data_IF_682700479752
#
_entry.id   IF_682700479752
#
_cell.length_a   1.000
_cell.length_b   1.000
_cell.length_c   1.000
_cell.angle_alpha   90.00
_cell.angle_beta   90.00
_cell.angle_gamma   90.00
#
_symmetry.space_group_name_H-M   'P 1'
#
loop_
_entity.id
_entity.type
_entity.pdbx_description
1 polymer ?
#
# COMPACT_ATOMS: atom_id res chain seq x y z
N UNK A 1 8.71 15.11 1.52
CA UNK A 1 9.60 14.16 0.33
C UNK A 1 9.45 14.44 -1.00
N UNK A 2 7.84 14.44 -1.64
CA UNK A 2 8.02 14.38 -2.89
C UNK A 2 8.93 15.17 -4.02
N UNK A 3 9.64 16.30 -3.57
CA UNK A 3 10.51 17.14 -3.97
C UNK A 3 12.23 16.06 -4.60
N UNK A 4 11.99 15.27 -3.33
CA UNK A 4 13.27 14.07 -3.60
C UNK A 4 13.04 12.85 -3.93
N UNK A 5 11.20 12.42 -4.52
CA UNK A 5 11.07 11.79 -5.23
C UNK A 5 11.37 12.07 -7.00
N UNK A 6 10.90 13.36 -7.05
CA UNK A 6 11.05 14.18 -8.53
C UNK A 6 12.81 14.66 -8.43
N UNK A 7 13.70 14.87 -7.87
CA UNK A 7 15.18 14.48 -7.89
C UNK A 7 15.64 13.30 -8.50
N UNK A 8 14.86 12.56 -7.14
CA UNK A 8 15.48 10.92 -7.63
C UNK A 8 14.82 10.59 -9.47
N UNK A 9 13.62 10.71 -9.78
CA UNK A 9 13.47 9.97 -11.20
C UNK A 9 14.19 11.22 -12.04
N UNK A 10 14.14 12.27 -11.92
CA UNK A 10 15.15 13.31 -12.62
C UNK A 10 16.16 12.37 -12.91
N UNK A 11 17.33 12.05 -11.87
CA UNK A 11 18.50 11.86 -12.11
C UNK A 11 18.67 10.02 -12.84
N UNK A 12 17.53 9.41 -12.61
CA UNK A 12 17.32 8.18 -13.09
C UNK A 12 17.36 8.10 -14.38
N UNK A 13 17.11 9.37 -15.16
CA UNK A 13 17.14 9.26 -16.80
C UNK A 13 16.59 8.71 -17.49
N UNK A 14 14.97 8.30 -17.00
CA UNK A 14 14.20 6.79 -17.55
C UNK A 14 13.91 7.76 -18.94
N UNK A 15 13.90 6.78 -20.04
CA UNK A 15 13.00 7.26 -21.35
C UNK A 15 11.43 7.05 -20.97
N UNK A 16 10.82 7.66 -21.44
CA UNK A 16 9.66 7.21 -21.83
C UNK A 16 8.54 7.41 -20.61
N UNK A 17 9.00 7.56 -19.55
CA UNK A 17 8.81 7.30 -17.92
C UNK A 17 6.88 7.90 -17.96
N UNK A 18 6.09 6.69 -18.14
CA UNK A 18 4.66 7.16 -17.59
C UNK A 18 4.60 6.75 -16.22
N UNK A 19 4.21 8.48 -15.41
CA UNK A 19 3.55 8.34 -14.33
C UNK A 19 1.98 8.21 -13.81
N UNK A 20 1.42 7.39 -13.24
CA UNK A 20 0.40 6.75 -12.63
C UNK A 20 -0.16 7.49 -11.25
N UNK A 21 -1.03 7.86 -11.09
CA UNK A 21 -1.80 8.18 -9.57
C UNK A 21 -3.25 7.42 -9.20
N UNK A 22 -3.29 7.67 -7.78
CA UNK A 22 -4.84 7.19 -7.70
C UNK A 22 -5.74 9.07 -7.31
N UNK A 23 -6.51 8.78 -7.73
CA UNK A 23 -7.80 9.90 -7.52
C UNK A 23 -7.73 10.92 -6.25
N UNK A 24 -6.65 10.14 -5.49
CA UNK A 24 -6.92 10.95 -3.76
C UNK A 24 -5.29 11.61 -4.13
N UNK A 25 -5.76 13.04 -3.43
CA UNK A 25 -5.28 14.17 -3.44
C UNK A 25 -3.48 14.07 -2.75
N UNK A 26 -3.45 12.81 -1.73
CA UNK A 26 -1.88 12.97 -1.35
C UNK A 26 -1.10 12.43 -2.84
N UNK A 27 -1.48 11.21 -3.70
CA UNK A 27 -0.76 11.27 -4.40
C UNK A 27 -0.39 11.78 -5.83
N UNK A 28 -1.97 13.03 -6.09
CA UNK A 28 -1.88 13.50 -7.12
C UNK A 28 -0.51 14.68 -6.59
N UNK A 29 -0.81 15.42 -5.23
CA UNK A 29 0.03 16.61 -5.02
C UNK A 29 1.71 15.93 -4.85
N UNK A 30 2.53 14.41 -4.77
CA UNK A 30 3.42 14.31 -4.67
C UNK A 30 3.98 13.93 -6.45
N UNK A 31 2.62 13.34 -7.58
CA UNK A 31 3.18 13.53 -8.91
C UNK A 31 3.62 14.84 -9.03
N UNK A 32 2.59 16.24 -8.99
CA UNK A 32 3.04 17.35 -9.54
C UNK A 32 4.56 17.63 -8.99
N UNK A 33 5.40 17.25 -8.24
CA UNK A 33 6.51 17.73 -7.39
C UNK A 33 7.55 16.89 -8.89
N UNK A 34 7.26 15.77 -9.23
CA UNK A 34 7.80 14.92 -10.44
C UNK A 34 8.28 15.64 -11.52
N UNK A 35 7.31 16.61 -12.04
CA UNK A 35 6.91 17.81 -12.85
C UNK A 35 7.30 17.57 -14.39
N UNK A 36 6.21 15.81 -15.05
CA UNK A 36 6.39 15.25 -16.16
C UNK A 36 4.54 14.67 -15.96
N UNK A 37 3.93 15.00 -16.89
CA UNK A 37 2.34 14.49 -17.00
C UNK A 37 2.39 13.39 -16.66
N UNK A 38 0.84 12.77 -15.93
CA UNK A 38 0.31 11.64 -14.99
C UNK A 38 -0.70 11.93 -15.35
N UNK A 39 -1.14 10.34 -14.85
CA UNK A 39 -2.64 9.44 -15.53
C UNK A 39 -3.30 9.55 -13.98
N UNK A 40 -4.43 9.89 -13.68
CA UNK A 40 -4.69 9.20 -12.34
C UNK A 40 -6.20 8.26 -12.92
N UNK A 41 -6.18 7.25 -11.97
CA UNK A 41 -6.39 5.96 -12.13
C UNK A 41 -7.60 5.65 -10.80
N UNK A 42 -8.76 5.60 -10.38
CA UNK A 42 -9.88 5.69 -9.61
C UNK A 42 -9.77 3.96 -9.50
N UNK A 43 -9.14 3.34 -9.86
CA UNK A 43 -8.28 1.88 -9.51
C UNK A 43 -7.23 1.75 -8.22
N UNK A 44 -6.47 2.98 -8.64
CA UNK A 44 -5.35 2.57 -7.88
C UNK A 44 -5.59 3.87 -6.22
N UNK A 45 -6.83 4.78 -6.02
CA UNK A 45 -7.19 4.38 -5.20
C UNK A 45 -7.12 3.76 -3.64
N UNK A 46 -6.78 3.76 -2.78
CA UNK A 46 -6.51 2.89 -1.34
C UNK A 46 -7.89 2.10 -0.69
N UNK A 47 -7.10 1.10 0.02
CA UNK A 47 -8.66 0.40 0.65
C UNK A 47 -8.98 0.82 0.90
N UNK A 48 -10.79 0.77 1.08
CA UNK A 48 -11.86 1.53 1.68
C UNK A 48 -11.93 0.73 2.91
N UNK A 49 -11.93 1.80 4.30
CA UNK A 49 -11.57 1.11 5.48
C UNK A 49 -13.54 0.74 6.09
N UNK A 50 -14.31 1.44 5.42
CA UNK A 50 -15.94 1.64 5.39
C UNK A 50 -16.55 2.31 6.45
N UNK A 51 -16.81 2.08 7.55
CA UNK A 51 -16.80 2.66 8.90
C UNK A 51 -15.62 2.67 9.80
N UNK A 52 -14.61 2.35 9.31
CA UNK A 52 -13.40 2.62 9.86
C UNK A 52 -12.74 3.54 9.18
N UNK A 53 -12.64 4.25 8.25
CA UNK A 53 -12.45 5.28 7.85
C UNK A 53 -12.16 6.41 8.66
N UNK A 54 -11.00 6.70 8.53
CA UNK A 54 -10.35 8.16 9.64
C UNK A 54 -10.24 7.26 11.24
N UNK A 55 -10.01 6.75 11.29
CA UNK A 55 -9.94 6.14 12.88
C UNK A 55 -8.58 5.41 12.67
N UNK A 56 -8.48 6.26 13.88
CA UNK A 56 -6.76 5.05 14.60
C UNK A 56 -7.04 3.85 15.11
N UNK A 57 -6.01 2.94 15.18
CA UNK A 57 -6.11 1.37 15.94
C UNK A 57 -6.74 1.46 17.17
N UNK A 58 -6.92 2.11 17.95
CA UNK A 58 -6.97 2.28 18.99
C UNK A 58 -7.93 2.46 19.29
N UNK A 59 -9.00 4.13 17.89
CA UNK A 59 -10.61 3.50 18.14
C UNK A 59 -11.04 2.46 17.47
N UNK A 60 -10.31 2.07 16.71
CA UNK A 60 -11.36 0.54 16.01
C UNK A 60 -11.21 -0.54 17.36
N UNK A 61 -10.09 -0.65 18.04
CA UNK A 61 -10.23 -1.80 19.07
C UNK A 61 -11.61 -1.02 19.98
N UNK A 62 -11.46 -0.22 20.13
CA UNK A 62 -12.43 0.52 21.16
C UNK A 62 -13.67 0.40 20.30
N UNK A 63 -13.87 0.54 19.37
CA UNK A 63 -15.68 1.09 18.64
C UNK A 63 -15.75 -0.58 18.14
N UNK A 64 -15.12 -1.44 17.79
CA UNK A 64 -15.05 -2.23 16.37
C UNK A 64 -14.32 -3.73 17.00
N UNK A 65 -14.17 -3.85 18.45
CA UNK A 65 -13.44 -4.73 18.70
C UNK A 65 -13.09 -5.96 18.29
N UNK A 66 -14.67 -6.45 17.58
CA UNK A 66 -14.97 -7.56 17.22
C UNK A 66 -14.37 -8.20 15.39
N UNK A 67 -14.66 -7.21 15.12
CA UNK A 67 -14.21 -6.77 13.80
C UNK A 67 -12.81 -6.65 13.62
N UNK A 68 -11.97 -5.98 14.23
CA UNK A 68 -10.84 -6.03 14.79
C UNK A 68 -9.58 -7.22 14.48
N UNK A 69 -10.39 -8.20 15.76
CA UNK A 69 -10.17 -9.63 15.69
C UNK A 69 -10.24 -10.23 14.82
N UNK A 70 -11.54 -10.14 13.96
CA UNK A 70 -11.27 -11.11 12.75
C UNK A 70 -10.60 -10.16 11.44
N UNK A 71 -10.52 -9.49 11.30
CA UNK A 71 -9.82 -8.78 10.55
C UNK A 71 -8.18 -9.17 10.66
N UNK A 72 -8.13 -9.45 11.97
CA UNK A 72 -6.12 -10.11 12.25
C UNK A 72 -6.24 -11.44 12.34
N UNK A 73 -7.51 -12.32 12.04
CA UNK A 73 -7.51 -13.61 11.83
C UNK A 73 -7.12 -14.27 10.52
N UNK A 74 -8.07 -13.30 9.57
CA UNK A 74 -8.00 -13.33 7.51
C UNK A 74 -7.92 -11.75 7.54
N UNK A 75 -6.51 -11.54 7.17
CA UNK A 75 -6.54 -10.01 6.96
C UNK A 75 -6.81 -10.03 5.26
N UNK A 76 -6.79 -10.99 4.84
CA UNK A 76 -6.69 -11.14 3.39
C UNK A 76 -8.15 -10.74 2.84
N UNK A 77 -9.11 -11.97 3.41
CA UNK A 77 -10.33 -12.08 3.26
C UNK A 77 -11.13 -11.11 3.60
N UNK A 78 -11.35 -10.72 5.46
CA UNK A 78 -11.87 -9.85 5.91
C UNK A 78 -12.31 -8.47 5.59
N UNK A 79 -13.62 -8.00 5.42
CA UNK A 79 -13.79 -6.63 5.38
C UNK A 79 -14.56 -5.60 6.65
N UNK A 80 -14.02 -4.68 6.61
CA UNK A 80 -14.89 -3.65 7.59
C UNK A 80 -16.33 -3.46 7.04
N UNK A 81 -17.26 -3.41 8.27
CA UNK A 81 -18.09 -2.90 7.37
C UNK A 81 -18.22 -1.67 6.46
N UNK A 82 -18.89 -2.16 5.28
CA UNK A 82 -18.91 -0.95 4.24
C UNK A 82 -17.43 -0.81 3.63
N UNK A 83 -16.53 -1.87 4.21
CA UNK A 83 -15.11 -1.15 3.63
C UNK A 83 -14.57 -2.84 2.13
N UNK A 84 -13.62 -2.65 1.88
CA UNK A 84 -13.16 -3.46 1.22
C UNK A 84 -12.18 -4.85 1.97
N UNK A 85 -12.30 -5.62 1.39
CA UNK A 85 -11.02 -6.88 2.03
C UNK A 85 -9.63 -6.56 1.23
N UNK A 86 -8.63 -7.15 0.95
CA UNK A 86 -7.54 -7.11 0.00
C UNK A 86 -7.95 -7.79 -1.19
N UNK A 87 -8.55 -9.00 -0.92
CA UNK A 87 -9.15 -9.66 -2.02
C UNK A 87 -10.11 -8.94 -2.69
N UNK A 88 -10.89 -8.05 -2.46
CA UNK A 88 -11.31 -7.13 -3.50
C UNK A 88 -10.47 -6.24 -3.92
N UNK A 89 -9.66 -5.78 -3.19
CA UNK A 89 -8.54 -4.86 -3.94
C UNK A 89 -7.95 -5.28 -4.93
N UNK A 90 -7.22 -6.50 -4.80
CA UNK A 90 -6.85 -7.99 -5.56
C UNK A 90 -7.41 -7.26 -6.78
N UNK A 91 -8.97 -7.79 -7.40
CA UNK A 91 -10.37 -7.14 -8.30
C UNK A 91 -10.31 -6.26 -8.78
N UNK A 92 -9.93 -5.44 -8.14
CA UNK A 92 -9.66 -4.04 -8.44
C UNK A 92 -8.86 -3.38 -9.29
N UNK A 93 -7.26 -3.97 -8.83
CA UNK A 93 -6.40 -3.64 -9.42
C UNK A 93 -5.90 -4.67 -10.91
N UNK A 94 -6.93 -5.63 -10.88
CA UNK A 94 -6.72 -6.74 -12.18
C UNK A 94 -6.32 -5.53 -13.61
N UNK A 95 -7.38 -4.62 -13.76
CA UNK A 95 -7.05 -3.51 -14.77
C UNK A 95 -5.83 -2.70 -14.89
N UNK A 96 -5.08 -2.83 -13.28
CA UNK A 96 -4.28 -2.36 -13.50
C UNK A 96 -2.88 -3.05 -13.89
N UNK A 97 -2.86 -3.58 -13.12
CA UNK A 97 -1.79 -5.06 -13.02
C UNK A 97 -1.67 -5.49 -15.05
N UNK A 98 -2.88 -5.16 -15.79
CA UNK A 98 -3.08 -5.80 -17.28
C UNK A 98 -2.14 -4.44 -18.21
N UNK A 99 -2.35 -3.44 -17.61
CA UNK A 99 -1.82 -2.03 -18.50
C UNK A 99 -0.22 -2.34 -17.74
N UNK A 100 0.25 -2.42 -16.36
CA UNK A 100 1.36 -2.73 -16.25
C UNK A 100 2.47 -3.31 -17.02
N UNK A 101 2.04 -5.08 -17.29
CA UNK A 101 2.29 -6.05 -18.09
C UNK A 101 2.28 -5.29 -19.71
N UNK A 102 1.93 -4.48 -19.70
CA UNK A 102 1.87 -3.57 -21.62
C UNK A 102 2.28 -2.67 -21.77
N UNK A 103 3.27 -1.90 -20.45
CA UNK A 103 4.08 -0.98 -20.84
C UNK A 103 5.23 -1.34 -19.86
N UNK A 104 6.64 -0.45 -20.79
CA UNK A 104 8.10 -0.32 -20.28
C UNK A 104 8.02 0.24 -18.92
N UNK A 105 8.27 1.33 -19.08
CA UNK A 105 8.87 2.32 -17.81
C UNK A 105 7.93 3.24 -17.26
N UNK A 106 7.50 2.72 -16.26
CA UNK A 106 6.10 3.28 -15.15
C UNK A 106 6.65 3.45 -13.88
N UNK A 107 6.04 4.51 -13.48
CA UNK A 107 6.01 4.63 -11.90
C UNK A 107 4.86 4.75 -11.38
N UNK A 108 4.26 4.29 -10.38
CA UNK A 108 3.18 4.54 -9.59
C UNK A 108 3.44 4.42 -8.65
N UNK A 109 2.25 6.00 -8.00
CA UNK A 109 2.38 6.84 -6.79
C UNK A 109 0.96 6.14 -6.49
N UNK A 110 1.41 5.50 -5.44
CA UNK A 110 0.01 4.67 -4.95
C UNK A 110 0.16 4.68 -3.20
N UNK A 111 -1.12 3.85 -2.79
CA UNK A 111 -0.65 3.82 -1.25
C UNK A 111 -0.36 2.69 -0.66
N UNK A 112 -0.32 2.46 1.08
CA UNK A 112 0.00 0.91 1.53
C UNK A 112 -0.54 -0.29 1.02
N UNK A 113 -1.69 -0.69 1.15
CA UNK A 113 -3.26 -1.63 1.07
C UNK A 113 -2.71 -1.99 -1.42
N UNK A 114 -2.98 -0.89 -1.55
CA UNK A 114 -2.14 -1.15 -3.44
C UNK A 114 -0.89 -1.38 -3.42
N UNK A 115 -0.14 -1.06 -2.77
CA UNK A 115 1.16 -1.22 -3.35
C UNK A 115 1.50 -2.83 -2.72
N UNK A 116 1.06 -3.40 -1.50
CA UNK A 116 1.09 -4.68 -1.26
C UNK A 116 0.95 -5.03 -2.31
N UNK A 117 -0.46 -5.13 -3.10
CA UNK A 117 -1.20 -6.40 -3.92
C UNK A 117 -0.35 -6.04 -5.28
N UNK A 118 0.09 -4.77 -5.42
CA UNK A 118 1.06 -4.55 -6.51
C UNK A 118 2.39 -5.67 -6.47
N UNK A 119 3.12 -5.41 -5.54
CA UNK A 119 4.06 -6.34 -4.64
C UNK A 119 4.29 -7.75 -4.99
N UNK A 120 2.65 -8.03 -4.41
CA UNK A 120 2.61 -9.59 -4.60
C UNK A 120 2.48 -10.30 -5.69
N UNK A 121 1.65 -9.25 -6.51
CA UNK A 121 1.56 -10.04 -7.66
C UNK A 121 3.31 -10.19 -8.29
N UNK A 122 4.30 -8.85 -8.60
CA UNK A 122 5.67 -9.06 -9.60
C UNK A 122 6.27 -9.71 -8.07
N UNK A 123 6.54 -10.34 -7.27
CA UNK A 123 7.26 -10.88 -6.51
C UNK A 123 6.41 -12.12 -6.04
N UNK A 124 5.62 -12.61 -6.63
CA UNK A 124 4.56 -14.11 -6.39
C UNK A 124 3.89 -14.39 -5.08
N UNK A 125 4.16 -13.27 -3.90
CA UNK A 125 3.41 -13.41 -3.10
C UNK A 125 2.18 -14.17 -3.19
N UNK A 126 2.05 -14.80 -1.61
CA UNK A 126 0.72 -15.53 -1.52
C UNK A 126 -0.31 -14.90 -1.03
N UNK A 127 -1.50 -14.95 -0.63
CA UNK A 127 -2.65 -14.71 -0.33
C UNK A 127 -2.41 -14.14 1.42
N UNK A 128 -1.79 -15.05 2.03
CA UNK A 128 -1.65 -14.92 3.19
C UNK A 128 -0.13 -13.94 3.09
N UNK A 129 0.48 -13.73 2.63
CA UNK A 129 1.91 -13.06 2.58
C UNK A 129 1.10 -11.44 2.46
N UNK A 130 0.26 -11.12 1.15
CA UNK A 130 0.33 -10.01 0.68
C UNK A 130 -0.21 -8.93 1.51
N UNK A 131 -0.88 -9.09 2.62
CA UNK A 131 -1.80 -7.63 3.42
C UNK A 131 -0.67 -7.43 4.46
N UNK A 132 0.69 -8.20 4.47
CA UNK A 132 1.93 -8.31 5.53
C UNK A 132 3.00 -7.15 4.61
N UNK A 133 3.01 -7.51 3.33
CA UNK A 133 4.17 -7.06 2.76
C UNK A 133 4.74 -5.59 3.46
N UNK A 134 5.87 -5.06 3.25
CA UNK A 134 6.55 -4.04 3.68
C UNK A 134 6.55 -3.04 2.43
N UNK A 135 5.75 -1.77 2.57
CA UNK A 135 5.62 -0.43 1.79
C UNK A 135 5.96 0.79 2.49
N UNK A 136 7.59 0.93 3.37
CA UNK A 136 7.78 2.14 4.02
C UNK A 136 7.75 3.67 3.18
N UNK A 137 6.93 4.10 4.24
CA UNK A 137 7.30 5.92 3.32
C UNK A 137 8.35 6.23 3.21
N UNK A 138 8.35 6.89 2.38
CA UNK A 138 9.47 7.76 1.54
C UNK A 138 10.61 6.39 0.68
N UNK A 139 10.18 5.80 0.63
CA UNK A 139 10.85 4.54 -0.21
C UNK A 139 10.99 4.61 -1.59
N UNK A 140 11.57 4.08 -2.76
CA UNK A 140 11.17 3.84 -3.86
C UNK A 140 11.54 2.23 -4.10
N UNK A 141 10.04 1.55 -3.98
CA UNK A 141 10.83 0.15 -5.14
C UNK A 141 10.93 0.24 -6.11
N UNK A 142 12.05 -0.22 -6.79
CA UNK A 142 12.13 -0.49 -8.04
C UNK A 142 12.46 -1.77 -8.33
N UNK A 143 11.37 -2.02 -9.34
CA UNK A 143 11.21 -3.52 -9.92
C UNK A 143 11.20 -3.67 -11.24
N UNK A 144 12.80 -4.60 -11.68
CA UNK A 144 13.13 -5.55 -12.78
C UNK A 144 12.43 -6.58 -13.26
N UNK A 145 11.81 -6.80 -14.16
CA UNK A 145 11.56 -8.09 -14.29
C UNK A 145 12.24 -8.79 -14.90
N UNK A 146 12.19 -10.19 -14.76
CA UNK A 146 13.29 -10.79 -15.45
C UNK A 146 12.99 -12.30 -15.40
N UNK A 147 13.33 -13.20 -16.61
CA UNK A 147 12.40 -14.31 -17.50
C UNK A 147 12.38 -15.44 -16.13
N UNK A 148 12.49 -15.13 -15.01
CA UNK A 148 11.85 -16.20 -13.64
C UNK A 148 11.84 -15.71 -12.50
N UNK A 149 11.53 -14.15 -12.76
CA UNK A 149 10.89 -13.55 -11.50
C UNK A 149 11.15 -11.91 -11.53
N UNK A 150 11.18 -11.31 -10.56
CA UNK A 150 11.45 -9.76 -10.76
C UNK A 150 12.82 -9.33 -9.61
N UNK A 151 13.49 -8.90 -9.70
CA UNK A 151 14.49 -7.87 -9.11
C UNK A 151 13.68 -6.74 -8.35
N UNK A 152 14.29 -6.19 -6.98
CA UNK A 152 13.75 -5.27 -6.39
C UNK A 152 14.54 -4.99 -5.55
N UNK A 153 14.93 -3.38 -5.61
CA UNK A 153 15.34 -2.50 -5.51
C UNK A 153 14.88 -1.55 -4.52
N UNK A 154 15.36 -1.42 -2.92
CA UNK A 154 14.69 -0.44 -2.13
C UNK A 154 15.39 1.02 -2.23
N UNK A 155 15.01 1.94 -2.41
CA UNK A 155 15.47 3.15 -2.38
C UNK A 155 15.32 3.67 -1.42
N UNK A 156 15.63 4.11 -0.42
CA UNK A 156 15.49 5.57 0.22
C UNK A 156 15.64 7.03 0.28
N UNK A 157 14.34 7.56 0.07
CA UNK A 157 15.06 9.14 -0.43
C UNK A 157 15.33 10.06 0.80
N UNK A 158 15.90 9.31 1.78
CA UNK A 158 16.58 10.16 2.57
C UNK A 158 15.63 11.29 3.43
N UNK A 159 13.94 11.15 3.58
CA UNK A 159 13.44 11.70 4.18
C UNK A 159 12.39 11.38 5.24
N UNK A 160 12.33 11.47 6.51
CA UNK A 160 12.28 11.01 7.69
C UNK A 160 10.39 10.76 7.56
N UNK A 161 10.06 9.90 7.90
CA UNK A 161 8.48 9.53 7.95
C UNK A 161 8.04 8.53 9.10
N UNK A 162 7.11 9.22 9.27
CA UNK A 162 5.89 7.43 10.60
C UNK A 162 6.20 6.70 9.75
N UNK A 163 6.19 5.36 10.86
CA UNK A 163 5.65 4.11 10.46
C UNK A 163 4.73 3.84 10.82
N UNK A 164 3.79 3.37 9.42
CA UNK A 164 2.30 2.56 9.16
C UNK A 164 2.42 1.16 9.20
N UNK A 165 3.13 0.52 9.70
CA UNK A 165 3.29 -0.65 9.16
C UNK A 165 3.02 -1.40 10.59
N UNK A 166 1.80 -2.06 10.71
CA UNK A 166 1.25 -2.96 11.84
C UNK A 166 1.45 -4.70 11.61
N UNK A 167 2.32 -5.28 12.20
CA UNK A 167 2.52 -6.59 12.50
C UNK A 167 1.20 -7.35 12.61
N UNK A 168 0.97 -8.15 12.38
CA UNK A 168 -0.03 -9.53 12.76
C UNK A 168 0.36 -9.44 14.49
N UNK A 169 -0.55 -9.04 15.38
CA UNK A 169 -0.49 -9.38 16.90
C UNK A 169 -0.63 -11.14 16.94
N UNK A 170 0.49 -11.71 18.54
CA UNK A 170 0.06 -13.17 18.48
C UNK A 170 -1.61 -13.06 18.95
N UNK A 171 -1.93 -12.69 19.42
CA UNK A 171 -3.08 -13.19 20.05
C UNK A 171 -4.10 -12.37 19.05
N UNK A 172 -4.93 -13.36 18.47
CA UNK A 172 -6.05 -12.38 17.21
C UNK A 172 -7.32 -13.17 17.34
N UNK A 173 -7.42 -13.61 18.86
CA UNK A 173 -9.36 -13.94 19.70
C UNK A 173 -9.86 -12.77 19.26
N UNK A 174 -10.93 -13.69 19.14
CA UNK A 174 -12.01 -12.31 19.09
C UNK A 174 -12.46 -11.52 20.56
N UNK A 175 -11.84 -12.22 21.49
CA UNK A 175 -12.29 -12.16 23.66
C UNK A 175 -10.62 -11.81 23.62
N UNK A 176 -9.33 -11.64 23.01
CA UNK A 176 -8.75 -10.64 23.53
C UNK A 176 -8.73 -9.69 24.29
N UNK A 177 -7.77 -8.76 25.31
CA UNK A 177 -7.41 -7.84 25.46
C UNK A 177 -6.95 -6.59 24.85
N UNK A 178 -7.36 -5.40 24.97
CA UNK A 178 -6.95 -4.35 23.82
C UNK A 178 -5.39 -3.97 23.88
N UNK A 179 -4.77 -4.44 25.18
CA UNK A 179 -3.71 -4.06 25.47
C UNK A 179 -2.72 -5.25 24.00
N UNK A 180 -2.98 -6.05 24.10
CA UNK A 180 -2.88 -7.53 22.95
C UNK A 180 -3.38 -7.32 21.82
N UNK A 181 -4.12 -6.86 21.82
CA UNK A 181 -4.57 -6.41 20.26
C UNK A 181 -3.59 -4.71 19.42
N UNK A 182 -3.44 -4.15 20.91
CA UNK A 182 -3.01 -2.60 20.29
C UNK A 182 -1.11 -2.92 20.16
N UNK A 183 -0.68 -4.34 20.50
CA UNK A 183 -0.01 -4.27 20.85
C UNK A 183 1.99 -4.44 19.33
N UNK A 184 1.15 -4.39 18.11
CA UNK A 184 2.21 -4.02 16.86
C UNK A 184 1.46 -3.09 16.49
N UNK A 185 0.59 -1.92 17.39
CA UNK A 185 0.56 -0.22 16.35
C UNK A 185 1.70 0.66 16.27
N UNK A 186 2.35 0.50 15.43
CA UNK A 186 3.34 1.56 15.47
C UNK A 186 3.05 3.15 15.49
N UNK A 187 4.10 3.57 16.37
CA UNK A 187 3.95 4.55 17.43
C UNK A 187 3.37 6.16 16.13
N UNK A 188 2.47 6.64 16.72
CA UNK A 188 1.56 7.82 16.38
C UNK A 188 1.29 8.94 17.21
N UNK A 189 1.79 10.18 16.56
CA UNK A 189 1.66 11.58 17.18
C UNK A 189 0.34 11.77 17.49
#
# INVERSE_FOLDING_TARGET
YAKALGQFIQSQNICDLKVWTSQMKRTIQTAEAVGVPYEQWKALNEIDAGVCEELMYEEIQQKFPLEFALRDQDKYRYRYPKGESYEDLVQRLEPVIMELERQENVLVICHQAVMRCLLAYFLDKTAEELPYLKCPLHTVLKLTPVAYGCKVESVDLKVEAVNTHRDRPTNVDVSRLAEEALLTVPDHQ
#
